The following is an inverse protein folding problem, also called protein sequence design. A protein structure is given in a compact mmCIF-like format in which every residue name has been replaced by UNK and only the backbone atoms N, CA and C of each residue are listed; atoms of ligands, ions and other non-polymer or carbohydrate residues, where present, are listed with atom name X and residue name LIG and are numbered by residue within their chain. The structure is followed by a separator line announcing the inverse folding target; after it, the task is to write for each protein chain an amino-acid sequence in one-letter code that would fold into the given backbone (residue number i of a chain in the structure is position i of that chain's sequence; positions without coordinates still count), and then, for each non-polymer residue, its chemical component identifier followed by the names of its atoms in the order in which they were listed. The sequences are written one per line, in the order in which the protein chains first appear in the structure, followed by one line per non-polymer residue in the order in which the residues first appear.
data_IF_753207536322
#
_entry.id   IF_753207536322
#
_cell.length_a   1.000
_cell.length_b   1.000
_cell.length_c   1.000
_cell.angle_alpha   90.00
_cell.angle_beta   90.00
_cell.angle_gamma   90.00
#
_symmetry.space_group_name_H-M   'P 1'
#
loop_
_entity.id
_entity.type
_entity.pdbx_description
1 polymer ?
#
# COMPACT_ATOMS: atom_id res chain seq x y z
N UNK A 1 11.62 6.51 3.50
CA UNK A 1 11.39 5.83 2.66
C UNK A 1 10.65 6.69 1.52
N UNK A 2 12.33 7.27 0.82
CA UNK A 2 11.55 7.61 -0.67
C UNK A 2 11.16 7.41 -1.53
N UNK A 3 11.31 5.92 -1.67
CA UNK A 3 10.85 5.15 -2.54
C UNK A 3 9.77 4.30 -2.82
N UNK A 4 9.01 5.31 -1.35
CA UNK A 4 7.38 4.44 -0.92
C UNK A 4 6.58 5.45 -1.21
N UNK A 5 5.28 4.84 -2.00
CA UNK A 5 4.23 5.88 -2.16
C UNK A 5 3.13 5.19 -1.02
N UNK A 6 2.59 5.86 -0.09
CA UNK A 6 1.46 5.67 1.32
C UNK A 6 0.13 6.10 0.80
N UNK A 7 -0.75 5.30 0.26
CA UNK A 7 -2.25 5.39 -0.11
C UNK A 7 -2.93 5.12 1.12
N UNK A 8 -3.23 5.84 1.55
CA UNK A 8 -4.69 5.85 2.31
C UNK A 8 -5.80 6.35 2.17
N UNK A 9 -6.73 6.36 3.48
CA UNK A 9 -8.53 6.50 2.33
C UNK A 9 -8.70 7.11 4.14
N UNK A 10 -10.20 7.68 3.70
CA UNK A 10 -11.44 8.49 4.65
C UNK A 10 -12.05 7.42 5.34
N UNK A 11 -11.72 5.99 4.42
CA UNK A 11 -13.07 4.70 4.70
C UNK A 11 -12.61 3.28 4.13
N UNK A 12 -13.31 2.47 4.26
CA UNK A 12 -13.39 1.16 3.24
C UNK A 12 -13.99 1.47 2.34
N UNK A 13 -13.90 0.80 1.09
CA UNK A 13 -14.48 0.70 0.07
C UNK A 13 -14.25 1.96 -0.92
N UNK A 14 -13.52 3.27 -0.45
CA UNK A 14 -13.33 4.58 -1.01
C UNK A 14 -12.10 4.14 -2.67
N UNK A 15 -11.78 3.10 -2.59
CA UNK A 15 -11.15 2.85 -3.85
C UNK A 15 -9.42 3.05 -3.99
N UNK A 16 -9.22 2.74 -2.31
CA UNK A 16 -7.90 2.73 -2.61
C UNK A 16 -7.15 1.62 -3.10
N UNK A 17 -7.07 0.15 -3.06
CA UNK A 17 -7.22 -1.13 -3.66
C UNK A 17 -6.82 -0.91 -5.26
N UNK A 18 -7.94 -0.37 -5.56
CA UNK A 18 -8.56 -0.15 -7.08
C UNK A 18 -7.53 1.23 -7.40
N UNK A 19 -7.43 1.67 -6.92
CA UNK A 19 -6.38 2.67 -7.54
C UNK A 19 -5.29 2.69 -7.18
N UNK A 20 -4.52 1.76 -6.49
CA UNK A 20 -3.12 1.45 -6.43
C UNK A 20 -2.91 -0.07 -7.32
N UNK A 21 -3.79 -0.63 -7.75
CA UNK A 21 -3.91 -1.75 -8.94
C UNK A 21 -3.72 -1.00 -10.27
N UNK A 22 -4.40 -0.06 -10.75
CA UNK A 22 -4.42 1.00 -11.56
C UNK A 22 -3.25 1.43 -12.06
N UNK A 23 -2.31 1.69 -10.62
CA UNK A 23 -1.36 2.18 -10.69
C UNK A 23 -0.11 1.27 -10.94
N UNK A 24 -0.19 0.27 -10.87
CA UNK A 24 0.48 -1.28 -10.20
C UNK A 24 0.97 -1.52 -12.05
N UNK A 25 -0.35 -1.84 -12.43
CA UNK A 25 -0.58 -1.98 -14.03
C UNK A 25 -0.02 -1.24 -14.86
N UNK A 26 0.36 -0.24 -14.74
CA UNK A 26 0.81 1.06 -15.71
C UNK A 26 2.15 0.87 -14.92
N UNK A 27 3.15 0.84 -14.05
CA UNK A 27 4.18 0.83 -13.29
C UNK A 27 5.02 -0.57 -14.18
N UNK A 28 3.96 -1.43 -13.81
CA UNK A 28 5.11 -2.92 -14.38
C UNK A 28 5.29 -3.08 -15.31
N UNK A 29 4.81 -2.55 -16.62
CA UNK A 29 5.19 -2.60 -17.42
C UNK A 29 6.61 -1.96 -17.82
N UNK A 30 7.31 -1.08 -17.21
CA UNK A 30 8.39 -0.13 -17.06
C UNK A 30 9.61 -0.84 -16.34
N UNK A 31 9.47 -1.02 -15.34
CA UNK A 31 9.98 -1.42 -13.89
C UNK A 31 9.35 -2.69 -12.81
N UNK A 32 10.03 -3.29 -12.44
CA UNK A 32 9.60 -4.12 -11.08
C UNK A 32 8.50 -3.27 -9.89
N UNK A 33 7.40 -3.28 -9.39
CA UNK A 33 7.13 -2.97 -8.47
C UNK A 33 6.55 -3.63 -6.93
N UNK A 34 6.73 -3.52 -6.00
CA UNK A 34 6.93 -4.22 -4.99
C UNK A 34 5.38 -3.36 -4.29
N UNK A 35 4.43 -4.04 -3.53
CA UNK A 35 3.30 -3.63 -2.70
C UNK A 35 3.34 -4.12 -1.14
N UNK A 36 2.92 -3.24 -0.28
CA UNK A 36 2.68 -3.94 1.35
C UNK A 36 1.22 -3.22 1.49
N UNK A 37 0.41 -4.41 1.05
CA UNK A 37 -0.78 -4.08 1.98
C UNK A 37 -1.17 -4.32 3.39
N UNK A 38 -1.71 -3.06 4.15
CA UNK A 38 -1.48 -3.38 5.57
C UNK A 38 -2.88 -3.47 6.47
N UNK A 39 -3.24 -4.61 6.73
CA UNK A 39 -4.73 -4.78 7.53
C UNK A 39 -5.08 -4.29 9.21
N UNK A 40 -5.83 -3.69 10.14
CA UNK A 40 -5.82 -3.82 11.12
C UNK A 40 -6.48 -4.52 11.40
N UNK A 41 -7.46 -5.25 10.78
CA UNK A 41 -8.31 -6.78 10.83
C UNK A 41 -7.77 -7.89 10.85
N UNK A 42 -7.78 -8.58 11.30
CA UNK A 42 -7.10 -9.86 11.69
C UNK A 42 -7.58 -10.94 11.43
N UNK A 43 -7.26 -11.71 10.44
CA UNK A 43 -7.96 -12.48 9.40
C UNK A 43 -7.14 -14.18 9.67
N UNK A 44 -7.79 -14.94 9.79
CA UNK A 44 -7.03 -16.64 9.70
C UNK A 44 -6.17 -16.81 8.73
N UNK A 45 -4.97 -17.13 8.33
CA UNK A 45 -4.49 -17.56 7.62
C UNK A 45 -4.55 -18.66 6.33
N UNK A 46 -4.51 -18.14 5.37
CA UNK A 46 -5.21 -19.70 4.18
C UNK A 46 -3.87 -19.77 3.52
N UNK A 47 -3.88 -20.98 2.89
CA UNK A 47 -2.31 -22.13 1.90
C UNK A 47 -2.13 -20.87 1.06
N UNK A 48 -2.90 -19.73 0.63
CA UNK A 48 -2.34 -18.74 -0.40
C UNK A 48 -1.16 -17.52 0.11
N UNK A 49 -0.67 -17.79 0.95
CA UNK A 49 0.34 -17.39 2.12
C UNK A 49 1.64 -18.00 2.43
N UNK A 50 2.71 -17.35 1.82
CA UNK A 50 4.03 -17.43 2.50
C UNK A 50 4.40 -16.97 3.53
N UNK A 51 4.26 -17.67 4.68
CA UNK A 51 4.35 -16.47 5.96
C UNK A 51 6.23 -16.24 6.30
N UNK A 52 6.41 -14.99 6.49
CA UNK A 52 7.73 -14.50 7.25
C UNK A 52 7.71 -14.20 8.26
N UNK A 53 6.70 -14.26 9.05
CA UNK A 53 7.12 -13.93 10.35
C UNK A 53 5.38 -13.60 10.94
N UNK A 54 5.64 -14.05 12.39
CA UNK A 54 4.01 -14.32 12.56
C UNK A 54 3.77 -14.48 14.14
N UNK A 55 3.60 -13.43 15.19
CA UNK A 55 3.62 -13.22 16.31
C UNK A 55 2.54 -12.51 16.02
N UNK A 56 1.90 -12.64 17.78
CA UNK A 56 0.40 -12.18 18.29
C UNK A 56 0.20 -10.65 18.08
N UNK A 57 1.08 -10.12 17.41
CA UNK A 57 0.75 -8.73 16.81
C UNK A 57 1.07 -8.27 15.70
N UNK A 58 2.20 -8.98 15.04
CA UNK A 58 2.46 -8.49 13.79
C UNK A 58 2.74 -10.20 12.86
N UNK A 59 2.03 -10.13 11.53
CA UNK A 59 2.05 -11.08 10.77
C UNK A 59 2.70 -10.42 9.43
N UNK A 60 3.36 -11.13 9.00
CA UNK A 60 4.15 -10.41 7.23
C UNK A 60 3.88 -11.97 6.81
N UNK A 61 3.40 -11.76 5.49
CA UNK A 61 3.61 -12.70 4.49
C UNK A 61 3.40 -12.10 2.64
N UNK A 62 3.83 -13.00 2.45
CA UNK A 62 4.41 -12.59 0.57
C UNK A 62 2.97 -13.61 -0.12
N UNK A 63 1.74 -13.01 -0.56
CA UNK A 63 1.24 -13.26 -1.31
C UNK A 63 1.61 -13.79 -2.91
N UNK A 64 1.31 -15.46 -2.93
CA UNK A 64 1.60 -16.05 -3.77
C UNK A 64 0.71 -16.62 -4.89
N UNK A 65 -0.86 -16.41 -4.58
CA UNK A 65 -2.16 -16.64 -5.33
C UNK A 65 -2.88 -15.15 -5.77
N UNK A 66 -2.44 -15.18 -7.30
CA UNK A 66 -3.03 -13.63 -7.76
C UNK A 66 -4.90 -13.81 -8.14
N UNK A 67 -5.42 -15.13 -7.25
CA UNK A 67 -6.92 -15.96 -7.94
C UNK A 67 -7.73 -15.90 -6.74
N UNK A 68 -6.98 -15.42 -5.33
CA UNK A 68 -7.74 -15.77 -4.08
C UNK A 68 -8.37 -14.85 -4.08
N UNK A 69 -9.23 -13.82 -4.56
CA UNK A 69 -10.00 -13.42 -4.42
C UNK A 69 -9.81 -12.11 -3.20
N UNK A 70 -8.56 -12.31 -2.40
CA UNK A 70 -8.36 -11.29 -1.43
C UNK A 70 -7.56 -9.57 -1.91
N UNK A 71 -7.58 -8.47 -1.17
CA UNK A 71 -7.20 -7.32 -1.70
C UNK A 71 -5.71 -7.51 -2.32
N UNK A 72 -5.25 -8.51 -1.38
CA UNK A 72 -3.76 -8.55 -1.82
C UNK A 72 -3.20 -9.49 -3.31
N UNK A 73 -4.44 -9.98 -3.35
CA UNK A 73 -4.17 -11.08 -4.76
C UNK A 73 -4.12 -9.88 -6.21
N UNK A 74 -5.57 -8.59 -5.86
CA UNK A 74 -5.62 -7.90 -6.87
C UNK A 74 -4.30 -7.18 -7.42
N UNK A 75 -2.97 -6.53 -6.01
CA UNK A 75 -2.25 -6.25 -6.46
C UNK A 75 -1.10 -7.27 -7.52
N UNK A 76 -1.66 -8.58 -7.12
CA UNK A 76 -0.69 -9.46 -7.85
C UNK A 76 -1.17 -9.55 -8.90
N UNK A 77 -2.43 -9.61 -9.46
CA UNK A 77 -2.96 -10.02 -10.86
C UNK A 77 -2.82 -8.61 -11.22
N UNK A 78 -2.55 -7.47 -10.90
CA UNK A 78 -2.36 -5.77 -11.34
C UNK A 78 -0.71 -6.20 -11.94
N UNK A 79 0.14 -7.14 -11.81
CA UNK A 79 1.25 -7.20 -12.09
C UNK A 79 2.37 -6.82 -11.40
N UNK A 80 2.19 -6.83 -10.11
CA UNK A 80 3.25 -6.51 -8.75
C UNK A 80 4.26 -7.69 -9.08
N UNK A 81 5.45 -7.03 -8.91
CA UNK A 81 6.57 -8.49 -8.68
C UNK A 81 6.23 -8.93 -7.25
N UNK A 82 6.37 -8.39 -6.15
CA UNK A 82 6.02 -8.92 -5.02
C UNK A 82 5.04 -8.09 -4.33
N UNK A 83 3.75 -8.65 -3.79
CA UNK A 83 3.03 -8.26 -2.67
C UNK A 83 3.07 -9.02 -1.44
N UNK A 84 3.54 -8.01 0.13
CA UNK A 84 3.07 -8.25 0.84
C UNK A 84 1.80 -8.17 1.56
N UNK A 85 1.31 -9.07 2.51
CA UNK A 85 0.46 -8.73 2.89
C UNK A 85 0.50 -8.72 4.66
N UNK A 86 0.38 -8.08 5.18
CA UNK A 86 0.90 -7.03 6.69
C UNK A 86 -0.40 -7.18 7.06
N UNK A 87 -0.88 -8.36 8.35
CA UNK A 87 -1.63 -7.90 9.88
C UNK A 87 -1.18 -7.31 11.09
N UNK A 88 -1.20 -6.17 11.19
CA UNK A 88 -0.57 -5.44 12.26
C UNK A 88 -1.30 -4.35 13.19
N UNK A 89 -1.20 -4.44 14.84
CA UNK A 89 -2.41 -3.41 15.32
C UNK A 89 -0.71 -2.56 15.59
N UNK A 90 -1.35 -1.11 15.96
CA UNK A 90 -1.15 0.10 15.92
C UNK A 90 0.45 0.19 16.81
N UNK A 91 0.94 -0.45 17.36
CA UNK A 91 1.85 -0.76 18.90
C UNK A 91 2.64 -1.57 17.59
N UNK A 92 2.35 -2.12 16.81
CA UNK A 92 3.76 -3.11 15.94
C UNK A 92 4.59 -2.60 14.64
N UNK A 93 3.39 -1.21 14.42
CA UNK A 93 3.85 -0.10 13.09
C UNK A 93 5.43 0.18 13.49
N UNK A 94 5.99 0.61 14.73
CA UNK A 94 7.25 0.39 14.75
C UNK A 94 7.99 -0.21 13.83
N UNK A 95 8.33 -1.75 14.47
CA UNK A 95 8.38 -2.78 14.08
C UNK A 95 8.92 -3.31 12.43
N UNK A 96 7.18 -2.92 11.87
CA UNK A 96 7.38 -3.12 10.73
C UNK A 96 7.96 -2.13 9.89
N UNK A 97 8.00 -0.86 10.24
CA UNK A 97 8.82 0.05 9.39
C UNK A 97 10.39 -0.12 9.36
N UNK A 98 10.67 -0.65 10.63
CA UNK A 98 12.25 -1.67 10.20
C UNK A 98 12.28 -2.70 9.23
N UNK A 99 11.31 -3.52 9.49
CA UNK A 99 11.57 -4.39 8.36
C UNK A 99 11.35 -3.93 6.96
N UNK A 100 10.38 -2.87 7.01
CA UNK A 100 10.18 -2.42 5.26
C UNK A 100 11.31 -1.61 4.81
N UNK A 101 12.33 -1.43 5.95
CA UNK A 101 13.70 -0.47 5.55
C UNK A 101 14.74 -1.30 5.13
N UNK A 102 15.02 -2.27 5.97
CA UNK A 102 15.54 -3.47 5.83
C UNK A 102 15.17 -4.41 4.09
N UNK A 103 13.64 -4.53 3.99
CA UNK A 103 13.38 -5.28 3.29
C UNK A 103 13.87 -4.56 1.93
N UNK A 104 13.64 -3.24 1.26
CA UNK A 104 13.33 -2.76 0.68
C UNK A 104 14.64 -1.68 0.05
N UNK A 105 15.01 -1.32 -0.91
CA UNK A 105 16.12 -0.39 -1.12
C UNK A 105 15.44 0.55 -1.90
N UNK A 106 16.20 1.55 -2.38
CA UNK A 106 15.91 2.69 -2.86
C UNK A 106 15.25 2.53 -4.25
N UNK A 107 15.87 1.97 -4.66
CA UNK A 107 15.81 2.22 -6.60
C UNK A 107 14.43 1.73 -6.80
N UNK A 108 13.66 0.83 -6.88
CA UNK A 108 12.54 0.25 -6.57
C UNK A 108 11.20 0.61 -6.07
N UNK A 109 9.88 1.29 -7.12
CA UNK A 109 8.88 1.33 -6.47
C UNK A 109 8.36 0.56 -5.43
N UNK A 110 8.12 1.52 -4.14
CA UNK A 110 7.03 0.47 -3.22
C UNK A 110 5.95 1.21 -3.37
N UNK A 111 5.05 0.49 -3.10
CA UNK A 111 3.46 1.19 -2.98
C UNK A 111 3.16 0.85 -1.58
N UNK A 112 2.65 1.21 -0.65
CA UNK A 112 2.16 0.86 0.40
C UNK A 112 0.64 1.36 0.85
N UNK A 113 0.04 0.64 0.89
CA UNK A 113 -1.68 0.85 1.39
C UNK A 113 -2.10 0.62 2.84
N UNK A 114 -2.79 1.76 3.51
CA UNK A 114 -2.06 1.76 4.91
C UNK A 114 -3.16 2.65 5.96
N UNK A 115 -3.88 2.59 6.45
CA UNK A 115 -4.74 3.73 7.52
C UNK A 115 -3.67 4.62 8.47
N UNK A 116 -2.47 3.94 9.11
CA UNK A 116 -2.03 4.44 10.39
C UNK A 116 -0.39 4.44 9.95
N UNK A 117 0.23 4.11 8.86
CA UNK A 117 1.86 3.91 8.95
C UNK A 117 2.33 5.22 8.29
N UNK A 118 1.26 6.19 7.88
CA UNK A 118 1.93 7.57 7.92
C UNK A 118 2.36 8.54 9.14
N UNK A 119 2.05 7.67 9.92
CA UNK A 119 2.89 8.31 11.39
C UNK A 119 4.12 8.03 11.73
N UNK A 120 4.37 7.03 10.94
CA UNK A 120 6.15 6.35 11.52
C UNK A 120 7.28 7.13 9.75
N UNK A 121 6.18 6.83 8.72
CA UNK A 121 7.54 6.93 7.64
C UNK A 121 6.74 8.34 7.31
N UNK A 122 8.06 8.78 6.74
CA UNK A 122 8.09 9.79 5.48
C UNK A 122 8.27 9.26 4.51
N UNK A 123 6.90 9.20 3.56
CA UNK A 123 7.38 8.45 1.71
C UNK A 123 7.67 9.58 0.56
N UNK A 124 8.02 8.95 -0.30
CA UNK A 124 7.89 9.83 -1.22
C UNK A 124 6.85 10.50 -1.83
N UNK A 125 5.82 9.82 -1.77
CA UNK A 125 4.37 10.69 -2.24
C UNK A 125 3.73 9.78 -1.18
N UNK A 126 2.57 10.69 -1.10
CA UNK A 126 1.34 10.17 -0.43
C UNK A 126 0.17 10.26 -1.13
N UNK A 127 -1.16 9.75 -0.94
CA UNK A 127 -2.45 10.25 -1.41
C UNK A 127 -3.35 9.38 -0.08
N UNK A 128 -4.17 10.31 0.12
CA UNK A 128 -5.59 10.10 1.02
C UNK A 128 -6.80 10.19 0.18
N UNK A 129 -7.47 8.63 -0.12
CA UNK A 129 -8.63 8.41 -1.07
C UNK A 129 -9.92 8.83 -0.24
N UNK A 130 -10.50 9.30 -0.72
CA UNK A 130 -12.25 9.95 0.09
C UNK A 130 -13.12 9.90 -1.28
N UNK A 131 -14.33 9.03 -0.34
CA UNK A 131 -15.75 9.24 -1.49
C UNK A 131 -16.45 10.58 -1.18
N UNK A 132 -16.16 11.74 -1.27
CA UNK A 132 -17.14 12.95 -1.10
C UNK A 132 -17.49 13.07 0.17
N UNK A 133 -17.90 11.91 0.90
CA UNK A 133 -18.96 11.80 1.82
C UNK A 133 -18.33 12.34 3.27
N UNK A 134 -17.43 11.95 3.61
CA UNK A 134 -16.31 11.92 4.69
C UNK A 134 -15.24 13.42 4.97
N UNK A 135 -15.01 14.01 5.76
CA UNK A 135 -14.13 14.27 5.62
C UNK A 135 -13.38 13.99 7.25
N UNK A 136 -12.35 13.03 6.66
CA UNK A 136 -10.94 12.43 6.92
C UNK A 136 -10.27 13.68 6.73
N UNK A 137 -9.30 14.26 8.27
CA UNK A 137 -7.84 14.50 7.82
C UNK A 137 -7.01 13.71 8.73
N UNK A 138 -5.47 13.57 7.90
CA UNK A 138 -4.54 12.85 8.25
C UNK A 138 -3.92 14.02 9.23
N UNK A 139 -3.01 13.25 10.38
CA UNK A 139 -2.06 13.36 11.24
C UNK A 139 -0.50 13.76 10.64
N UNK A 140 -0.33 13.52 9.57
CA UNK A 140 0.63 13.70 8.71
C UNK A 140 1.33 14.61 9.03
N UNK A 141 2.61 14.58 9.18
CA UNK A 141 3.67 15.84 8.78
C UNK A 141 4.45 15.72 7.07
N UNK A 142 3.73 15.41 5.88
CA UNK A 142 3.82 15.86 5.21
C UNK A 142 3.16 15.68 3.94
N UNK A 143 3.14 16.75 2.96
CA UNK A 143 2.52 16.61 1.73
C UNK A 143 1.92 15.32 1.46
N UNK A 144 0.79 15.49 1.06
CA UNK A 144 -0.10 14.39 0.50
C UNK A 144 -1.06 15.30 -0.06
N UNK A 145 -1.85 14.26 -1.60
CA UNK A 145 -2.49 14.43 -2.71
C UNK A 145 -3.54 13.63 -2.13
N UNK A 146 -4.86 14.68 -1.68
CA UNK A 146 -6.34 14.54 -1.30
C UNK A 146 -7.06 14.00 -2.85
N UNK A 147 -7.37 13.14 -3.16
CA UNK A 147 -8.52 12.64 -4.13
C UNK A 147 -9.72 12.09 -3.74
N UNK A 148 -10.33 13.05 -4.35
CA UNK A 148 -11.58 12.95 -4.15
C UNK A 148 -12.55 12.51 -5.25
N UNK A 149 -13.61 11.33 -5.25
CA UNK A 149 -14.28 10.24 -6.45
C UNK A 149 -15.21 9.37 -5.94
N UNK A 150 -16.21 9.35 -6.52
CA UNK A 150 -17.42 9.11 -5.70
C UNK A 150 -17.53 7.85 -6.10
N UNK A 151 -16.86 7.24 -7.26
CA UNK A 151 -16.74 6.01 -7.86
C UNK A 151 -15.50 5.15 -7.40
N UNK A 152 -15.30 4.16 -6.68
CA UNK A 152 -13.73 3.66 -6.72
C UNK A 152 -13.32 2.75 -8.00
N UNK A 153 -13.69 2.58 -8.85
CA UNK A 153 -13.56 2.25 -10.02
C UNK A 153 -12.80 3.64 -11.27
N UNK A 154 -13.15 4.64 -10.58
CA UNK A 154 -12.74 6.07 -11.74
C UNK A 154 -11.72 6.23 -10.59
N UNK A 155 -11.18 6.45 -9.36
CA UNK A 155 -9.84 6.70 -8.72
C UNK A 155 -8.72 6.25 -9.30
N UNK A 156 -7.77 7.54 -9.29
CA UNK A 156 -6.86 7.65 -10.10
C UNK A 156 -5.46 8.11 -9.68
N UNK A 157 -4.31 7.94 -8.85
CA UNK A 157 -2.90 8.38 -8.30
C UNK A 157 -2.22 9.11 -8.86
N UNK A 158 -2.09 10.27 -9.07
CA UNK A 158 -1.27 11.47 -10.14
C UNK A 158 0.17 10.88 -9.86
N UNK A 159 0.13 10.12 -10.04
CA UNK A 159 1.81 9.83 -9.82
C UNK A 159 2.56 9.12 -10.86
N UNK A 160 3.51 9.19 -10.50
CA UNK A 160 4.67 8.29 -11.80
C UNK A 160 6.08 7.92 -11.04
N UNK A 161 7.23 6.42 -11.47
CA UNK A 161 8.15 6.44 -11.14
C UNK A 161 9.15 6.72 -11.68
N UNK A 162 9.72 7.41 -11.95
CA UNK A 162 11.03 8.31 -12.75
C UNK A 162 12.30 8.57 -12.11
N UNK A 163 13.58 7.84 -12.27
CA UNK A 163 14.86 8.46 -11.87
C UNK A 163 14.62 7.93 -10.47
N UNK A 164 14.40 7.00 -10.34
CA UNK A 164 14.39 6.19 -8.89
C UNK A 164 13.35 6.89 -7.91
N UNK A 165 12.60 7.98 -7.84
CA UNK A 165 11.94 8.78 -6.91
C UNK A 165 10.06 8.97 -7.75
N UNK A 166 9.31 9.20 -6.51
CA UNK A 166 7.92 9.65 -7.12
C UNK A 166 8.06 10.84 -7.63
N UNK A 167 7.07 11.18 -8.51
CA UNK A 167 6.90 12.40 -8.98
C UNK A 167 5.37 12.48 -8.90
N UNK A 168 4.98 13.94 -9.28
CA UNK A 168 3.60 14.11 -9.72
C UNK A 168 3.56 13.97 -10.77
N UNK A 169 2.27 13.39 -11.70
CA UNK A 169 1.76 14.03 -13.33
C UNK A 169 1.25 15.17 -13.26
#
# INVERSE_FOLDING_TARGET
MNNALLIAGCGRNVGKTSAGCALVKELSLKTPVYVVKISSHFHALTDSLNVLTSDDKLMIAEETDALSGKDSSRYLAAGASKVYYVQAREESLPVLVKWLIEKFNADQPVIIESGGLGRYIRPGAAALVCDGSREKKTDWSFNYQRITENEPSRVRLPFNWNNNRWQKR
#
